data_IF_536210305655
#
_entry.id   IF_536210305655
#
_cell.length_a   1.000
_cell.length_b   1.000
_cell.length_c   1.000
_cell.angle_alpha   90.00
_cell.angle_beta   90.00
_cell.angle_gamma   90.00
#
_symmetry.space_group_name_H-M   'P 1'
#
loop_
_entity.id
_entity.type
_entity.pdbx_description
1 polymer ?
#
# COMPACT_ATOMS: atom_id res chain seq x y z
N UNK A 1 8.46 18.16 5.56
CA UNK A 1 7.18 18.14 5.98
C UNK A 1 6.98 16.93 6.33
N UNK A 2 5.66 17.56 7.32
CA UNK A 2 5.03 16.29 8.44
C UNK A 2 4.68 14.94 7.30
N UNK A 3 5.07 13.63 7.42
CA UNK A 3 4.73 12.78 6.82
C UNK A 3 2.95 12.81 6.05
N UNK A 4 2.54 13.04 5.03
CA UNK A 4 1.70 13.40 4.45
C UNK A 4 0.08 12.93 4.73
N UNK A 5 -0.81 13.54 5.47
CA UNK A 5 -1.72 13.46 6.21
C UNK A 5 -2.53 13.16 4.84
N UNK A 6 -3.16 12.24 4.13
CA UNK A 6 -3.80 11.61 3.58
C UNK A 6 -3.38 10.45 2.78
N UNK A 7 -3.68 10.14 1.30
CA UNK A 7 -3.38 8.68 1.13
C UNK A 7 -1.90 8.43 0.79
N UNK A 8 -1.32 9.59 0.87
CA UNK A 8 0.32 9.04 0.45
C UNK A 8 0.63 8.58 1.73
N UNK A 9 0.68 9.20 2.92
CA UNK A 9 1.21 8.48 4.03
C UNK A 9 0.94 7.33 4.59
N UNK A 10 -0.02 6.74 4.08
CA UNK A 10 -0.57 5.16 4.14
C UNK A 10 -0.29 4.42 2.84
N UNK A 11 0.08 4.76 1.96
CA UNK A 11 0.76 4.46 0.50
C UNK A 11 2.27 4.19 0.96
N UNK A 12 3.03 4.83 1.26
CA UNK A 12 4.37 5.07 1.71
C UNK A 12 4.93 3.80 3.32
N UNK A 13 3.46 3.95 4.07
CA UNK A 13 3.36 3.11 5.31
C UNK A 13 3.38 1.69 4.96
N UNK A 14 2.90 1.45 3.94
CA UNK A 14 2.02 0.11 3.69
C UNK A 14 3.38 -0.12 2.99
N UNK A 15 3.53 0.27 1.77
CA UNK A 15 4.95 -0.18 0.93
C UNK A 15 6.13 -0.48 1.74
N UNK A 16 6.44 -0.11 3.03
CA UNK A 16 7.39 -0.27 3.78
C UNK A 16 7.19 -1.41 4.29
N UNK A 17 5.91 -1.55 4.82
CA UNK A 17 5.76 -2.53 5.81
C UNK A 17 5.75 -4.29 4.72
N UNK A 18 5.19 -4.22 3.20
CA UNK A 18 5.47 -5.31 2.49
C UNK A 18 7.04 -5.27 1.76
N UNK A 19 7.17 -4.27 1.98
CA UNK A 19 8.98 -4.51 1.87
C UNK A 19 10.12 -5.47 2.99
N UNK A 20 9.36 -4.94 3.97
CA UNK A 20 9.92 -5.44 5.06
C UNK A 20 9.87 -6.96 5.53
N UNK A 21 8.43 -7.37 5.02
CA UNK A 21 7.85 -8.61 4.77
C UNK A 21 8.80 -9.17 3.77
N UNK A 22 8.94 -8.91 3.20
CA UNK A 22 9.92 -9.43 1.93
C UNK A 22 11.08 -10.03 2.59
N UNK A 23 11.84 -8.83 2.64
CA UNK A 23 12.94 -8.97 3.17
C UNK A 23 13.28 -9.96 4.96
N UNK A 24 11.88 -10.25 5.26
CA UNK A 24 12.23 -10.68 6.73
C UNK A 24 11.43 -12.17 6.50
N UNK A 25 11.54 -12.88 5.07
CA UNK A 25 10.32 -14.02 4.35
C UNK A 25 8.99 -14.38 5.59
N UNK A 26 8.23 -13.05 5.92
CA UNK A 26 6.68 -13.06 5.85
C UNK A 26 6.02 -13.51 4.83
N UNK A 27 6.03 -12.63 3.69
CA UNK A 27 6.10 -12.88 2.53
C UNK A 27 6.75 -13.54 1.50
N UNK A 28 6.36 -14.09 0.62
CA UNK A 28 6.44 -14.25 -1.25
C UNK A 28 7.14 -13.31 -1.90
N UNK A 29 8.08 -13.50 -2.82
CA UNK A 29 8.08 -12.43 -3.97
C UNK A 29 7.42 -12.03 -4.50
N UNK A 30 6.49 -13.61 -4.98
CA UNK A 30 5.70 -13.24 -5.96
C UNK A 30 4.00 -12.34 -5.25
N UNK A 31 3.82 -12.87 -3.97
CA UNK A 31 2.85 -11.56 -3.29
C UNK A 31 3.21 -10.70 -3.50
N UNK A 32 4.86 -10.07 -2.89
CA UNK A 32 4.93 -8.76 -2.98
C UNK A 32 5.15 -7.91 -4.21
N UNK A 33 5.14 -8.68 -5.15
CA UNK A 33 4.98 -7.85 -6.68
C UNK A 33 3.77 -7.57 -6.84
N UNK A 34 2.71 -8.17 -6.31
CA UNK A 34 1.14 -8.14 -7.07
C UNK A 34 0.80 -7.43 -5.75
N UNK A 35 1.38 -6.87 -4.58
CA UNK A 35 0.57 -6.12 -3.76
C UNK A 35 1.35 -4.44 -4.26
N UNK A 36 2.48 -4.47 -4.40
CA UNK A 36 3.40 -3.46 -5.03
C UNK A 36 2.32 -2.88 -6.43
N UNK A 37 1.97 -3.49 -7.36
CA UNK A 37 1.56 -3.27 -8.27
C UNK A 37 -0.28 -2.77 -7.62
N UNK A 38 -0.81 -3.21 -6.64
CA UNK A 38 -1.93 -2.59 -6.36
C UNK A 38 -1.61 -1.54 -5.53
N UNK A 39 -0.58 -1.58 -5.10
CA UNK A 39 0.10 0.10 -4.41
C UNK A 39 0.29 1.19 -5.24
N UNK A 40 0.94 0.59 -6.44
CA UNK A 40 1.32 1.81 -7.25
C UNK A 40 -0.05 2.17 -8.28
N UNK A 41 -1.15 1.73 -8.08
CA UNK A 41 -2.02 1.78 -8.42
C UNK A 41 -3.09 2.97 -7.81
N UNK A 42 -2.83 2.59 -6.29
CA UNK A 42 -3.11 3.47 -5.32
C UNK A 42 -2.81 5.14 -5.17
N UNK A 43 -1.30 4.65 -5.61
CA UNK A 43 -0.30 6.22 -5.67
C UNK A 43 -0.91 6.63 -6.93
N UNK A 44 -1.19 6.46 -8.39
CA UNK A 44 -1.64 7.15 -9.29
C UNK A 44 -3.05 7.72 -8.77
N UNK A 45 -3.91 6.69 -8.30
CA UNK A 45 -5.44 7.32 -7.87
C UNK A 45 -5.04 8.83 -6.84
N UNK A 46 -4.17 8.45 -5.84
CA UNK A 46 -3.78 9.20 -4.60
C UNK A 46 -2.81 11.01 -5.50
N UNK A 47 -2.26 10.80 -6.34
CA UNK A 47 -1.62 12.09 -7.14
C UNK A 47 -2.81 12.50 -8.27
N UNK A 48 -4.06 11.97 -8.31
CA UNK A 48 -4.54 12.35 -9.43
C UNK A 48 -5.94 13.28 -8.25
N UNK A 49 -5.63 13.60 -6.82
CA UNK A 49 -6.19 14.06 -5.88
C UNK A 49 -7.66 13.31 -5.39
N UNK A 50 -7.59 11.88 -6.15
CA UNK A 50 -8.60 11.05 -5.24
C UNK A 50 -8.34 10.30 -3.76
N UNK A 51 -7.97 11.01 -2.82
CA UNK A 51 -7.59 10.24 -1.15
C UNK A 51 -8.34 9.04 -0.98
N UNK A 52 -9.65 9.51 -1.41
CA UNK A 52 -11.21 8.70 -0.36
C UNK A 52 -10.67 7.32 -0.99
N UNK A 53 -10.84 7.04 -2.25
CA UNK A 53 -10.51 6.21 -3.80
C UNK A 53 -9.43 5.41 -3.28
N UNK A 54 -8.14 6.35 -3.35
CA UNK A 54 -7.14 5.45 -2.83
C UNK A 54 -7.24 4.87 -1.58
N UNK A 55 -7.36 5.12 -0.13
CA UNK A 55 -7.30 5.01 0.69
C UNK A 55 -8.40 3.51 0.91
N UNK A 56 -9.31 3.61 -0.24
CA UNK A 56 -9.99 2.65 -0.20
C UNK A 56 -9.14 1.47 -1.08
N UNK A 57 -8.21 1.60 -2.14
CA UNK A 57 -7.72 1.02 -2.54
C UNK A 57 -6.86 -0.15 -1.87
N UNK A 58 -5.86 0.56 -0.89
CA UNK A 58 -5.64 0.20 0.03
C UNK A 58 -6.04 -0.58 0.99
N UNK A 59 -6.73 -0.11 1.74
CA UNK A 59 -8.10 -1.05 2.26
C UNK A 59 -8.33 -2.46 2.23
N UNK A 60 -8.62 -2.62 0.63
CA UNK A 60 -9.06 -3.68 -0.02
C UNK A 60 -7.95 -4.47 0.02
N UNK A 61 -6.94 -3.97 -0.42
CA UNK A 61 -5.02 -4.97 -1.06
C UNK A 61 -5.20 -5.51 0.66
N UNK A 62 -4.93 -4.35 1.53
CA UNK A 62 -4.17 -5.28 3.20
C UNK A 62 -5.71 -6.53 3.48
N UNK A 63 -6.78 -5.98 3.33
CA UNK A 63 -7.52 -7.61 3.17
C UNK A 63 -7.53 -8.18 2.62
N UNK A 64 -7.28 -8.01 0.93
CA UNK A 64 -6.76 -9.41 0.58
C UNK A 64 -6.16 -10.24 1.00
N UNK A 65 -4.93 -9.66 1.32
CA UNK A 65 -3.13 -10.60 1.90
C UNK A 65 -3.62 -10.73 3.27
N UNK A 66 -4.35 -10.39 4.07
CA UNK A 66 -4.53 -10.85 5.65
C UNK A 66 -3.81 -9.55 6.39
N UNK A 67 -3.53 -8.22 5.65
CA UNK A 67 -3.05 -7.18 6.85
C UNK A 67 -4.16 -6.87 7.62
N UNK A 68 -4.35 -6.68 8.78
CA UNK A 68 -5.21 -5.68 9.52
C UNK A 68 -5.30 -4.22 9.24
N UNK A 69 -6.10 -3.75 8.93
CA UNK A 69 -6.55 -2.24 8.41
C UNK A 69 -6.72 -1.57 9.80
#
# INVERSE_FOLDING_TARGET
MPAGTGCSGEIERFQAVIDNDLATGHTTKGVHDRMSGDIARARTTCSAGSDAAATGQIRSTKAKFGYPG
#
